data_IF_025099772842
#
_entry.id   IF_025099772842
#
_cell.length_a   1.000
_cell.length_b   1.000
_cell.length_c   1.000
_cell.angle_alpha   90.00
_cell.angle_beta   90.00
_cell.angle_gamma   90.00
#
_symmetry.space_group_name_H-M   'P 1'
#
loop_
_entity.id
_entity.type
_entity.pdbx_description
1 polymer ?
#
# COMPACT_ATOMS: atom_id res chain seq x y z
N UNK A 1 7.23 25.23 -20.12
CA UNK A 1 7.02 24.81 -18.89
C UNK A 1 7.88 25.62 -17.91
N UNK A 2 7.45 25.21 -16.24
CA UNK A 2 7.81 25.35 -15.07
C UNK A 2 8.07 24.11 -14.48
N UNK A 3 9.60 23.69 -14.01
CA UNK A 3 9.08 22.89 -12.83
C UNK A 3 7.65 22.63 -12.10
N UNK A 4 7.24 23.52 -11.75
CA UNK A 4 5.99 23.60 -10.60
C UNK A 4 4.51 23.07 -11.87
N UNK A 5 4.54 23.32 -12.74
CA UNK A 5 3.39 23.11 -13.71
C UNK A 5 3.37 21.86 -14.45
N UNK A 6 4.92 21.05 -14.14
CA UNK A 6 4.86 19.76 -14.28
C UNK A 6 4.61 19.09 -13.51
N UNK A 7 5.17 19.40 -12.13
CA UNK A 7 4.59 18.40 -10.63
C UNK A 7 3.27 18.64 -10.72
N UNK A 8 2.32 19.44 -10.79
CA UNK A 8 0.98 20.12 -10.44
C UNK A 8 0.44 19.22 -11.62
N UNK A 9 1.07 18.94 -12.78
CA UNK A 9 0.41 17.82 -13.78
C UNK A 9 0.30 16.36 -13.78
N UNK A 10 1.60 16.17 -13.19
CA UNK A 10 2.11 14.37 -12.52
C UNK A 10 1.13 14.70 -11.57
N UNK A 11 1.04 15.40 -10.38
CA UNK A 11 0.42 14.99 -8.83
C UNK A 11 -1.12 15.40 -8.85
N UNK A 12 -2.09 15.25 -10.11
CA UNK A 12 -3.18 16.02 -9.88
C UNK A 12 -4.26 14.66 -9.79
N UNK A 13 -3.59 13.93 -10.34
CA UNK A 13 -4.97 12.02 -9.82
C UNK A 13 -3.91 11.18 -9.36
N UNK A 14 -4.26 10.15 -8.29
CA UNK A 14 -3.43 8.68 -7.99
C UNK A 14 -3.10 8.06 -9.21
N UNK A 15 -2.42 7.67 -9.48
CA UNK A 15 -2.01 7.25 -10.46
C UNK A 15 -0.85 5.84 -10.29
N UNK A 16 -1.70 5.15 -9.52
CA UNK A 16 -0.96 3.47 -9.14
C UNK A 16 -0.49 2.95 -10.35
N UNK A 17 0.32 1.97 -10.45
CA UNK A 17 1.07 1.02 -11.71
C UNK A 17 -0.12 0.45 -12.06
N UNK A 18 -0.10 0.22 -13.17
CA UNK A 18 -1.32 -1.13 -14.02
C UNK A 18 -2.79 -0.12 -13.88
N UNK A 19 -3.19 0.95 -13.73
CA UNK A 19 -4.48 1.74 -14.02
C UNK A 19 -4.57 2.79 -15.19
N UNK A 20 -5.53 3.18 -15.58
CA UNK A 20 -5.78 4.00 -16.04
C UNK A 20 -5.00 5.59 -15.88
N UNK A 21 -4.98 6.21 -15.17
CA UNK A 21 -4.72 7.15 -14.48
C UNK A 21 -2.78 6.77 -14.84
N UNK A 22 -2.62 5.86 -14.56
CA UNK A 22 -0.61 5.96 -15.00
C UNK A 22 -0.83 5.40 -16.28
N UNK A 23 -1.64 5.31 -17.18
CA UNK A 23 -1.41 5.49 -18.66
C UNK A 23 -1.36 6.77 -19.10
N UNK A 24 -2.38 7.38 -17.97
CA UNK A 24 -2.38 9.29 -18.85
C UNK A 24 -1.39 10.15 -18.43
N UNK A 25 -0.77 9.28 -17.37
CA UNK A 25 0.64 10.31 -16.54
C UNK A 25 1.83 9.48 -17.97
N UNK A 26 1.94 8.46 -17.88
CA UNK A 26 3.26 7.70 -19.04
C UNK A 26 2.92 8.44 -20.69
N UNK A 27 2.03 8.37 -20.76
CA UNK A 27 1.74 9.58 -21.90
C UNK A 27 1.93 11.16 -22.11
N UNK A 28 1.60 11.52 -21.03
CA UNK A 28 1.87 12.91 -20.55
C UNK A 28 3.44 13.43 -20.54
N UNK A 29 4.41 12.47 -20.32
CA UNK A 29 5.24 12.65 -20.64
C UNK A 29 5.96 12.10 -21.65
N UNK A 30 5.31 11.32 -22.34
CA UNK A 30 5.80 10.96 -24.08
C UNK A 30 5.79 12.04 -24.69
N UNK A 31 4.73 12.76 -24.55
CA UNK A 31 4.31 13.63 -25.21
C UNK A 31 5.16 15.01 -24.95
N UNK A 32 5.51 15.47 -24.01
CA UNK A 32 6.19 16.56 -23.65
C UNK A 32 8.33 16.04 -23.78
N UNK A 33 8.06 14.71 -23.55
CA UNK A 33 9.71 14.82 -24.36
C UNK A 33 9.66 14.72 -25.82
N UNK A 34 8.67 14.27 -26.53
CA UNK A 34 8.75 14.34 -28.15
C UNK A 34 8.65 16.20 -28.34
N UNK A 35 7.73 16.82 -27.59
CA UNK A 35 7.67 18.13 -28.06
C UNK A 35 9.33 18.48 -27.77
N UNK A 36 9.89 18.42 -27.26
CA UNK A 36 11.37 18.67 -26.53
C UNK A 36 12.46 17.96 -27.98
N UNK A 37 12.25 17.58 -28.56
CA UNK A 37 13.03 16.71 -29.60
C UNK A 37 13.63 15.25 -29.46
N UNK A 38 13.08 14.76 -28.37
CA UNK A 38 13.55 13.66 -27.77
C UNK A 38 13.05 12.69 -28.57
N UNK A 39 14.06 11.49 -28.79
CA UNK A 39 13.45 10.51 -29.56
C UNK A 39 13.07 9.39 -28.21
N UNK A 40 11.47 9.27 -27.99
CA UNK A 40 10.75 8.44 -27.16
C UNK A 40 9.96 7.41 -27.26
N UNK A 41 9.73 6.54 -26.80
CA UNK A 41 9.35 5.65 -27.04
C UNK A 41 8.30 4.77 -26.04
N UNK A 42 7.47 4.10 -25.69
CA UNK A 42 6.44 3.67 -24.48
C UNK A 42 7.03 1.85 -24.89
N UNK A 43 7.04 0.89 -23.50
CA UNK A 43 7.01 -0.33 -24.01
C UNK A 43 6.28 -0.89 -22.51
N UNK A 44 5.17 -1.74 -22.76
CA UNK A 44 4.49 -2.49 -22.13
C UNK A 44 4.89 -4.29 -21.78
N UNK A 45 4.94 -3.97 -20.69
CA UNK A 45 5.36 -5.64 -19.81
C UNK A 45 3.83 -6.27 -18.68
N UNK A 46 3.90 -7.21 -19.45
CA UNK A 46 3.05 -7.90 -18.55
C UNK A 46 3.72 -8.54 -17.23
N UNK A 47 3.28 -7.83 -16.12
CA UNK A 47 3.91 -7.83 -14.75
C UNK A 47 2.65 -8.40 -13.40
N UNK A 48 3.28 -8.71 -12.79
CA UNK A 48 2.26 -9.57 -11.85
C UNK A 48 2.03 -8.69 -10.96
N UNK A 49 0.78 -7.84 -10.78
CA UNK A 49 0.36 -7.01 -9.93
C UNK A 49 0.00 -7.51 -8.75
N UNK A 50 -1.09 -6.50 -7.49
CA UNK A 50 -1.97 -6.94 -6.65
C UNK A 50 -2.43 -5.80 -6.13
N UNK A 51 -4.20 -6.13 -6.41
CA UNK A 51 -4.66 -4.99 -5.42
C UNK A 51 -5.77 -5.17 -4.52
N UNK A 52 -6.18 -4.33 -3.68
CA UNK A 52 -6.81 -5.03 -2.77
C UNK A 52 -8.50 -5.05 -3.38
N UNK A 53 -9.16 -5.69 -2.51
CA UNK A 53 -10.77 -6.21 -2.94
C UNK A 53 -11.42 -5.74 -1.70
N UNK A 54 -10.89 -6.41 -0.51
CA UNK A 54 -11.56 -6.00 0.92
C UNK A 54 -10.38 -6.01 1.76
N UNK A 55 -10.60 -5.22 3.07
CA UNK A 55 -9.64 -5.26 4.17
C UNK A 55 -10.62 -4.47 4.94
N UNK A 56 -10.93 -5.73 6.77
CA UNK A 56 -11.00 -5.43 7.62
C UNK A 56 -10.00 -5.70 8.65
N UNK A 57 -10.25 -4.80 9.99
CA UNK A 57 -9.08 -5.17 11.06
C UNK A 57 -10.31 -4.94 12.44
N UNK A 58 -10.64 -5.67 13.04
CA UNK A 58 -10.46 -5.23 14.83
C UNK A 58 -9.90 -5.82 16.07
N UNK A 59 -9.99 -4.93 17.16
CA UNK A 59 -9.01 -5.13 18.45
C UNK A 59 -10.64 -6.19 19.41
N UNK A 60 -10.14 -7.14 19.67
CA UNK A 60 -11.25 -8.16 20.83
C UNK A 60 -10.61 -7.74 22.23
N UNK A 61 -11.29 -7.68 22.87
CA UNK A 61 -10.91 -7.70 24.90
C UNK A 61 -12.00 -8.88 25.01
N UNK A 62 -11.07 -9.17 25.96
CA UNK A 62 -11.81 -10.43 27.60
C UNK A 62 -12.51 -9.84 28.09
N UNK A 63 -13.51 -8.74 28.15
CA UNK A 63 -14.59 -8.43 28.29
C UNK A 63 -15.52 -8.29 27.64
N UNK A 64 -15.23 -8.92 26.47
CA UNK A 64 -16.25 -9.47 25.06
C UNK A 64 -16.33 -8.46 24.02
N UNK A 65 -15.67 -7.16 24.45
CA UNK A 65 -16.01 -5.88 23.63
C UNK A 65 -15.14 -5.78 22.29
N UNK A 66 -15.24 -5.55 21.29
CA UNK A 66 -14.32 -4.99 20.41
C UNK A 66 -14.69 -3.64 19.45
N UNK A 67 -13.63 -3.56 19.18
CA UNK A 67 -13.51 -1.69 18.29
C UNK A 67 -12.52 -2.60 16.92
N UNK A 68 -13.44 -1.82 15.83
CA UNK A 68 -13.01 -1.93 14.47
C UNK A 68 -12.06 -0.60 14.76
N UNK A 69 -11.17 -1.49 13.76
CA UNK A 69 -9.49 -0.41 13.37
C UNK A 69 -10.08 0.08 11.90
N UNK A 70 -10.13 1.88 11.87
CA UNK A 70 -10.13 2.37 10.06
C UNK A 70 -8.75 1.78 9.97
N UNK A 71 -9.52 1.40 8.51
CA UNK A 71 -8.05 1.47 7.75
C UNK A 71 -8.23 2.29 6.43
N UNK A 72 -8.77 3.59 6.56
CA UNK A 72 -9.02 4.45 5.61
C UNK A 72 -8.12 5.45 6.15
N UNK A 73 -7.31 6.73 5.32
CA UNK A 73 -6.43 7.93 5.63
C UNK A 73 -7.26 8.72 5.83
N UNK A 74 -7.00 9.71 7.08
CA UNK A 74 -7.67 10.70 7.64
C UNK A 74 -7.64 11.70 6.36
N UNK A 75 -9.19 12.23 5.76
CA UNK A 75 -9.08 13.21 5.00
C UNK A 75 -9.30 12.94 3.28
N UNK A 76 -8.55 11.40 3.26
CA UNK A 76 -9.25 10.57 2.13
C UNK A 76 -10.64 10.59 1.92
N UNK A 77 -11.03 10.83 0.32
CA UNK A 77 -12.82 10.40 0.04
C UNK A 77 -12.63 9.39 -0.30
N UNK A 78 -13.86 8.23 -0.14
CA UNK A 78 -13.89 7.16 -1.20
C UNK A 78 -14.16 6.94 -2.47
N UNK A 79 -14.10 8.39 -2.82
CA UNK A 79 -14.44 8.50 -4.38
C UNK A 79 -12.94 9.28 -4.91
N UNK A 80 -11.93 9.48 -4.59
CA UNK A 80 -10.99 10.17 -5.12
C UNK A 80 -10.01 9.14 -6.17
N UNK A 81 -10.52 8.09 -5.78
CA UNK A 81 -9.81 6.89 -6.84
C UNK A 81 -8.21 6.64 -5.93
N UNK A 82 -8.20 6.91 -4.87
CA UNK A 82 -6.88 6.11 -3.89
C UNK A 82 -7.30 4.82 -3.52
N UNK A 83 -6.25 4.04 -3.76
CA UNK A 83 -6.16 2.96 -3.48
C UNK A 83 -6.20 2.22 -1.97
N UNK A 84 -7.35 1.52 -1.51
CA UNK A 84 -7.16 1.55 0.27
C UNK A 84 -5.79 0.93 0.62
N UNK A 85 -5.36 1.41 1.81
CA UNK A 85 -3.90 0.91 2.45
C UNK A 85 -4.10 -0.80 2.97
N UNK A 86 -2.74 -1.47 1.66
CA UNK A 86 -2.68 -2.74 1.77
C UNK A 86 -1.31 -3.20 2.03
N UNK A 87 -1.08 -4.64 1.96
CA UNK A 87 0.39 -4.95 1.54
C UNK A 87 0.47 -5.99 0.43
N UNK A 88 0.93 -5.47 -0.63
CA UNK A 88 0.78 -5.85 -2.39
C UNK A 88 1.59 -7.33 -2.00
N UNK A 89 1.17 -7.90 -2.60
CA UNK A 89 1.52 -9.06 -2.69
C UNK A 89 0.97 -10.28 -1.29
N UNK A 90 0.49 -10.01 -0.68
CA UNK A 90 0.24 -10.56 1.09
C UNK A 90 -0.84 -11.55 0.18
N UNK A 91 -0.81 -12.73 0.96
CA UNK A 91 -2.25 -13.88 0.68
C UNK A 91 -3.19 -13.54 0.64
N UNK A 92 -4.50 -13.49 0.59
CA UNK A 92 -5.49 -13.31 1.32
C UNK A 92 -6.28 -14.55 2.12
N UNK A 93 -6.59 -13.56 3.12
CA UNK A 93 -7.18 -14.77 4.19
C UNK A 93 -7.23 -13.65 5.21
N UNK A 94 -7.96 -14.39 6.44
CA UNK A 94 -8.39 -14.26 7.68
C UNK A 94 -7.92 -14.58 9.05
N UNK A 95 -7.11 -13.92 10.10
CA UNK A 95 -6.26 -14.96 11.24
C UNK A 95 -7.38 -14.20 12.36
N UNK A 96 -7.54 -14.88 13.53
CA UNK A 96 -7.74 -14.20 14.57
C UNK A 96 -7.05 -15.16 15.77
N UNK A 97 -5.75 -14.28 16.17
CA UNK A 97 -5.35 -14.86 17.40
C UNK A 97 -5.34 -13.88 18.78
N UNK A 98 -4.30 -13.81 19.18
CA UNK A 98 -3.44 -12.74 20.17
C UNK A 98 -2.48 -12.02 19.55
N UNK A 99 -2.79 -11.15 19.75
CA UNK A 99 -1.73 -9.87 19.43
C UNK A 99 0.05 -10.04 19.70
N UNK A 100 0.91 -10.14 19.75
CA UNK A 100 2.27 -9.74 20.34
C UNK A 100 3.27 -8.43 19.73
N UNK A 101 3.73 -7.73 20.51
CA UNK A 101 4.42 -6.61 19.73
C UNK A 101 5.78 -7.09 19.58
N UNK A 102 6.12 -7.19 18.48
CA UNK A 102 7.84 -7.74 17.86
C UNK A 102 8.51 -6.34 17.29
N UNK A 103 8.53 -4.97 17.92
CA UNK A 103 9.34 -3.77 17.50
C UNK A 103 9.54 -3.54 15.74
N UNK A 104 10.55 -3.66 15.38
CA UNK A 104 10.85 -3.75 13.91
C UNK A 104 10.61 -5.40 13.00
N UNK A 105 10.16 -5.91 13.66
CA UNK A 105 9.93 -7.22 13.18
C UNK A 105 11.29 -7.93 11.96
N UNK A 106 12.37 -7.55 12.87
CA UNK A 106 13.13 -8.27 12.28
C UNK A 106 13.55 -9.33 13.14
N UNK A 107 14.85 -10.20 12.33
CA UNK A 107 15.12 -11.40 12.76
C UNK A 107 15.57 -11.16 14.52
N UNK A 108 16.16 -10.48 14.85
CA UNK A 108 16.56 -9.89 15.68
C UNK A 108 15.78 -9.87 17.17
N UNK A 109 14.50 -9.18 16.33
CA UNK A 109 13.76 -8.65 17.70
C UNK A 109 12.81 -10.11 17.90
N UNK A 110 13.07 -11.09 16.86
CA UNK A 110 12.08 -12.70 17.54
C UNK A 110 13.17 -12.99 18.28
N UNK A 111 14.76 -13.21 18.20
CA UNK A 111 15.60 -13.76 18.77
C UNK A 111 15.52 -13.10 20.40
N UNK A 112 15.88 -11.99 20.35
CA UNK A 112 15.32 -11.22 21.66
C UNK A 112 14.17 -12.16 22.37
N UNK A 113 12.94 -12.06 21.83
CA UNK A 113 11.44 -12.29 22.74
C UNK A 113 11.91 -14.06 22.52
N UNK A 114 12.21 -14.91 21.81
CA UNK A 114 12.51 -16.15 22.01
C UNK A 114 13.60 -16.18 22.98
N UNK A 115 14.64 -15.45 23.49
CA UNK A 115 15.55 -15.35 24.42
C UNK A 115 14.59 -15.19 25.85
N UNK A 116 13.37 -14.25 26.12
CA UNK A 116 13.25 -13.78 27.10
C UNK A 116 11.78 -15.23 27.44
N UNK A 117 11.78 -15.94 26.56
CA UNK A 117 10.90 -17.10 26.88
C UNK A 117 9.11 -16.65 26.11
N UNK A 118 9.13 -16.10 24.85
CA UNK A 118 8.07 -15.33 24.36
C UNK A 118 8.04 -16.25 22.91
N UNK A 119 7.30 -17.09 23.45
CA UNK A 119 6.86 -17.91 21.85
C UNK A 119 5.54 -17.20 21.08
N UNK A 120 5.86 -16.87 19.89
CA UNK A 120 5.27 -16.05 18.90
C UNK A 120 4.40 -16.99 18.45
N UNK A 121 4.26 -18.32 18.27
CA UNK A 121 3.92 -18.99 17.43
C UNK A 121 2.47 -19.17 17.52
N UNK A 122 1.38 -18.77 16.24
CA UNK A 122 0.29 -18.63 16.26
C UNK A 122 -0.44 -17.59 16.84
N UNK A 123 0.24 -16.42 16.86
CA UNK A 123 -0.15 -15.10 17.21
C UNK A 123 -0.05 -14.38 15.99
N UNK A 124 -0.80 -12.87 16.11
CA UNK A 124 -1.08 -12.08 15.27
C UNK A 124 0.57 -11.01 15.59
N UNK A 125 1.66 -11.01 15.10
CA UNK A 125 2.82 -10.13 15.24
C UNK A 125 2.61 -8.44 14.70
N UNK A 126 2.52 -7.55 15.57
CA UNK A 126 2.67 -6.24 15.25
C UNK A 126 3.23 -5.71 15.72
#
# INVERSE_FOLDING_TARGET
YTLSSYLRALTLHPHLAGTEPSLRTALYVQTHFEEQGLETHVKDYNALLSYPVHASLSAHFSNGTFRNLPLEEQGGTQNDGVVRPYHAYSPSGAAYAKAVFVNYGKEEDYRVLAAQGVNVSGCVAV
#
